data_IF_760794816284
#
_entry.id   IF_760794816284
#
_cell.length_a   1.000
_cell.length_b   1.000
_cell.length_c   1.000
_cell.angle_alpha   90.00
_cell.angle_beta   90.00
_cell.angle_gamma   90.00
#
_symmetry.space_group_name_H-M   'P 1'
#
loop_
_entity.id
_entity.type
_entity.pdbx_description
1 polymer ?
#
# COMPACT_ATOMS: atom_id res chain seq x y z
N UNK A 1 38.10 -0.11 0.79
CA UNK A 1 36.54 -0.49 1.06
C UNK A 1 35.81 0.22 -0.08
N UNK A 2 34.99 -1.00 -0.41
CA UNK A 2 34.50 -0.65 -1.95
C UNK A 2 33.25 -0.16 -1.76
N UNK A 3 32.69 0.99 -1.84
CA UNK A 3 31.28 1.83 -1.82
C UNK A 3 30.73 1.30 -3.02
N UNK A 4 30.31 0.15 -3.47
CA UNK A 4 28.92 -0.06 -3.99
C UNK A 4 27.80 0.70 -3.81
N UNK A 5 27.66 1.49 -5.49
CA UNK A 5 26.45 1.97 -5.12
C UNK A 5 24.88 1.31 -5.10
N UNK A 6 24.35 0.67 -4.47
CA UNK A 6 23.24 0.44 -5.00
C UNK A 6 22.33 1.14 -5.46
N UNK A 7 22.31 0.62 -7.14
CA UNK A 7 21.16 1.03 -8.29
C UNK A 7 20.09 0.85 -7.60
N UNK A 8 19.00 0.93 -7.19
CA UNK A 8 17.90 0.53 -6.53
C UNK A 8 17.34 0.42 -7.41
N UNK A 9 17.03 -0.78 -8.22
CA UNK A 9 15.87 -0.76 -9.18
C UNK A 9 14.51 -0.13 -8.59
N UNK A 10 13.99 0.98 -9.67
CA UNK A 10 12.80 2.36 -9.71
C UNK A 10 11.58 0.74 -9.62
N UNK A 11 11.76 -0.41 -9.51
CA UNK A 11 10.24 -1.13 -9.48
C UNK A 11 9.73 -1.11 -8.73
N UNK A 12 8.38 -0.86 -8.90
CA UNK A 12 7.30 -0.97 -7.17
C UNK A 12 7.67 -2.05 -6.70
N UNK A 13 7.40 -2.18 -5.35
CA UNK A 13 7.43 -3.32 -4.25
C UNK A 13 6.29 -4.24 -4.70
N UNK A 14 4.73 -3.54 -5.13
CA UNK A 14 4.24 -4.49 -5.01
C UNK A 14 3.21 -4.04 -6.59
N UNK A 15 3.19 -5.14 -7.31
CA UNK A 15 2.63 -5.53 -8.70
C UNK A 15 1.22 -6.10 -8.56
N UNK A 16 0.70 -6.52 -7.52
CA UNK A 16 -0.60 -6.95 -7.48
C UNK A 16 -1.87 -6.17 -7.43
N UNK A 17 -1.60 -5.16 -7.53
CA UNK A 17 -3.05 -4.24 -7.20
C UNK A 17 -4.01 -4.69 -8.14
N UNK A 18 -4.92 -4.55 -7.69
CA UNK A 18 -6.38 -4.13 -8.80
C UNK A 18 -6.46 -2.86 -10.11
N UNK A 19 -6.07 -3.11 -11.04
CA UNK A 19 -6.26 -1.87 -12.31
C UNK A 19 -7.64 -1.67 -12.84
N UNK A 20 -8.13 -0.21 -13.52
CA UNK A 20 -8.88 -0.46 -13.68
C UNK A 20 -9.18 -0.99 -15.19
N UNK A 21 -10.59 -1.44 -15.49
CA UNK A 21 -11.96 -0.61 -14.91
C UNK A 21 -12.44 -1.15 -13.39
N UNK A 22 -12.79 -0.20 -12.90
CA UNK A 22 -13.32 -0.66 -11.14
C UNK A 22 -15.21 -1.14 -11.59
N UNK A 23 -15.36 -1.15 -10.89
CA UNK A 23 -17.07 -1.60 -10.77
C UNK A 23 -18.13 -0.05 -10.41
N UNK A 24 -18.74 0.38 -11.04
CA UNK A 24 -19.82 1.09 -10.47
C UNK A 24 -20.36 1.30 -9.36
N UNK A 25 -19.99 2.51 -8.13
CA UNK A 25 -20.39 1.52 -7.16
C UNK A 25 -20.48 3.42 -5.87
N UNK A 26 -21.39 3.46 -5.11
CA UNK A 26 -22.06 5.12 -4.73
C UNK A 26 -22.53 4.31 -3.37
N UNK A 27 -21.41 5.22 -2.37
CA UNK A 27 -21.64 5.01 -0.68
C UNK A 27 -22.31 6.05 -0.37
N UNK A 28 -23.37 6.67 0.65
CA UNK A 28 -23.53 7.79 1.41
C UNK A 28 -21.93 8.07 2.43
N UNK A 29 -21.69 9.44 2.62
CA UNK A 29 -20.40 9.83 3.36
C UNK A 29 -20.57 9.27 4.74
N UNK A 30 -20.07 9.13 5.66
CA UNK A 30 -18.41 8.68 5.23
C UNK A 30 -18.13 7.11 4.29
N UNK A 31 -19.12 6.53 4.03
CA UNK A 31 -19.01 4.94 3.20
C UNK A 31 -18.24 4.18 4.37
N UNK A 32 -17.97 3.02 3.84
CA UNK A 32 -17.61 1.99 4.59
C UNK A 32 -16.31 1.55 3.69
N UNK A 33 -15.39 0.92 4.15
CA UNK A 33 -14.18 0.60 3.37
C UNK A 33 -14.92 -0.89 3.28
N UNK A 34 -15.54 -1.74 3.68
CA UNK A 34 -15.74 -3.33 3.89
C UNK A 34 -16.55 -3.11 3.25
N UNK A 35 -17.34 -2.23 2.21
CA UNK A 35 -18.71 -2.33 1.49
C UNK A 35 -18.12 -2.09 -0.29
N UNK A 36 -16.26 -1.58 -0.17
CA UNK A 36 -15.97 -1.77 -2.03
C UNK A 36 -16.18 -2.91 -2.23
N UNK A 37 -15.90 -2.76 -3.51
CA UNK A 37 -15.35 -3.79 -4.59
C UNK A 37 -14.48 -3.33 -5.45
N UNK A 38 -13.26 -4.22 -5.60
CA UNK A 38 -12.63 -4.77 -4.86
C UNK A 38 -12.44 -4.25 -3.76
N UNK A 39 -12.19 -5.17 -2.34
CA UNK A 39 -12.19 -4.83 -1.24
C UNK A 39 -10.59 -3.68 -0.52
N UNK A 40 -10.22 -3.26 -0.16
CA UNK A 40 -8.93 -2.54 0.10
C UNK A 40 -8.16 -3.26 0.99
N UNK A 41 -7.08 -3.75 0.58
CA UNK A 41 -5.68 -4.48 0.67
C UNK A 41 -4.95 -3.34 1.40
N UNK A 42 -5.69 -2.87 3.24
CA UNK A 42 -5.09 -1.84 3.82
C UNK A 42 -3.59 -2.77 4.40
N UNK A 43 -3.83 -3.95 4.78
CA UNK A 43 -2.39 -4.67 5.32
C UNK A 43 -0.93 -4.64 3.91
N UNK A 44 -0.15 -4.03 4.78
CA UNK A 44 1.17 -3.65 3.77
C UNK A 44 2.52 -5.08 4.30
N UNK A 45 1.94 -5.95 3.32
CA UNK A 45 2.62 -7.07 4.17
C UNK A 45 4.06 -7.51 3.57
N UNK A 46 4.96 -6.45 2.87
CA UNK A 46 5.95 -6.35 2.93
C UNK A 46 6.75 -5.31 3.61
N UNK A 47 5.82 -4.54 4.59
CA UNK A 47 6.29 -3.20 5.30
C UNK A 47 7.30 -3.94 6.27
N UNK A 48 8.58 -3.27 6.41
CA UNK A 48 9.43 -3.43 7.42
C UNK A 48 9.28 -2.29 8.31
N UNK A 49 8.55 -2.35 9.42
CA UNK A 49 8.87 -1.29 10.75
C UNK A 49 10.50 -1.39 10.93
N UNK A 50 10.93 0.11 11.29
CA UNK A 50 12.20 0.34 11.44
C UNK A 50 11.93 1.11 12.91
N UNK A 51 11.05 1.59 13.65
CA UNK A 51 11.16 2.38 14.81
C UNK A 51 10.93 3.65 14.58
N UNK A 52 10.54 4.11 13.45
CA UNK A 52 10.28 5.47 13.19
C UNK A 52 9.12 6.14 14.57
N UNK A 53 8.42 5.44 14.76
CA UNK A 53 6.82 6.14 15.59
C UNK A 53 7.19 5.53 17.24
N UNK A 54 8.77 5.30 17.28
CA UNK A 54 8.78 4.55 19.24
C UNK A 54 8.42 6.30 19.84
N UNK A 55 7.70 5.56 20.51
CA UNK A 55 7.46 6.69 21.39
C UNK A 55 5.79 7.77 21.58
N UNK A 56 5.53 7.64 20.33
CA UNK A 56 4.45 8.29 20.13
C UNK A 56 2.85 8.10 20.07
N UNK A 57 2.40 8.88 20.26
CA UNK A 57 1.10 8.69 20.92
C UNK A 57 0.32 9.98 20.10
#
# INVERSE_FOLDING_TARGET
MHDSGNTGDTAPQVTSEPTPPYPHQSQQPPGLERDMTPEPRFLAPRYRAADKLRGKV
#
